data_IF_966295096718
#
_entry.id   IF_966295096718
#
_cell.length_a   1.000
_cell.length_b   1.000
_cell.length_c   1.000
_cell.angle_alpha   90.00
_cell.angle_beta   90.00
_cell.angle_gamma   90.00
#
_symmetry.space_group_name_H-M   'P 1'
#
loop_
_entity.id
_entity.type
_entity.pdbx_description
1 polymer ?
#
# COMPACT_ATOMS: atom_id res chain seq x y z
N UNK A 1 -35.17 26.47 -21.07
CA UNK A 1 -35.35 26.86 -19.90
C UNK A 1 -34.60 25.49 -19.00
N UNK A 2 -33.26 26.12 -19.35
CA UNK A 2 -31.94 25.65 -18.79
C UNK A 2 -30.90 25.95 -17.71
N UNK A 3 -30.50 25.67 -16.72
CA UNK A 3 -29.74 25.75 -15.41
C UNK A 3 -30.38 26.06 -14.29
N UNK A 4 -29.89 25.57 -13.26
CA UNK A 4 -30.33 25.85 -11.77
C UNK A 4 -30.67 24.64 -11.51
N UNK A 5 -31.13 23.28 -11.29
CA UNK A 5 -30.76 22.35 -10.18
C UNK A 5 -30.00 21.61 -10.59
N UNK A 6 -28.27 21.97 -10.25
CA UNK A 6 -27.31 21.77 -9.66
C UNK A 6 -27.32 21.20 -8.28
N UNK A 7 -27.74 20.04 -7.88
CA UNK A 7 -28.32 19.77 -6.46
C UNK A 7 -26.47 19.31 -6.26
N UNK A 8 -26.31 20.23 -4.87
CA UNK A 8 -24.65 20.22 -5.02
C UNK A 8 -24.65 18.35 -4.25
N UNK A 9 -24.35 17.86 -4.97
CA UNK A 9 -23.69 16.40 -4.98
C UNK A 9 -22.44 16.32 -4.36
N UNK A 10 -22.35 15.61 -3.28
CA UNK A 10 -20.59 15.43 -2.69
C UNK A 10 -20.10 14.43 -2.96
N UNK A 11 -19.15 14.32 -3.57
CA UNK A 11 -18.74 12.99 -4.01
C UNK A 11 -17.59 11.97 -2.07
N UNK A 12 -18.34 11.63 -1.47
CA UNK A 12 -17.86 11.37 -0.03
C UNK A 12 -17.43 9.34 -0.29
N UNK A 13 -15.62 9.28 -0.09
CA UNK A 13 -15.19 8.14 0.06
C UNK A 13 -15.30 7.51 1.72
N UNK A 14 -16.29 6.99 1.84
CA UNK A 14 -16.65 6.43 3.44
C UNK A 14 -16.03 5.45 3.82
N UNK A 15 -15.25 4.61 3.25
CA UNK A 15 -14.27 3.31 3.21
C UNK A 15 -13.23 4.18 3.54
N UNK A 16 -12.53 5.41 3.21
CA UNK A 16 -11.52 5.99 3.56
C UNK A 16 -11.60 6.37 5.13
N UNK A 17 -12.67 6.79 5.62
CA UNK A 17 -12.96 7.90 6.85
C UNK A 17 -12.81 6.21 8.20
N UNK A 18 -13.15 5.08 8.09
CA UNK A 18 -12.81 4.07 8.63
C UNK A 18 -11.59 4.19 8.98
N UNK A 19 -11.54 3.42 10.94
CA UNK A 19 -10.02 3.41 11.57
C UNK A 19 -9.07 2.24 10.91
N UNK A 20 -10.23 1.27 10.32
CA UNK A 20 -9.38 0.28 10.11
C UNK A 20 -8.78 0.14 9.03
N UNK A 21 -9.37 1.25 7.38
CA UNK A 21 -8.84 1.53 6.15
C UNK A 21 -7.14 2.48 6.75
N UNK A 22 -7.99 3.75 7.64
CA UNK A 22 -6.44 4.47 7.96
C UNK A 22 -5.07 3.07 8.59
N UNK A 23 -5.90 2.66 9.66
CA UNK A 23 -4.60 1.16 10.17
C UNK A 23 -3.96 0.63 8.64
N UNK A 24 -4.64 -0.17 8.17
CA UNK A 24 -4.13 -0.89 6.94
C UNK A 24 -3.01 -0.47 6.30
N UNK A 25 -3.75 1.06 5.57
CA UNK A 25 -2.74 2.30 4.78
C UNK A 25 -1.58 2.00 5.68
N UNK A 26 -1.67 2.50 6.85
CA UNK A 26 -0.33 2.66 7.58
C UNK A 26 0.37 1.74 7.88
N UNK A 27 0.08 0.68 7.81
CA UNK A 27 0.79 -0.99 7.91
C UNK A 27 1.48 -0.84 6.49
N UNK A 28 0.79 -0.82 5.36
CA UNK A 28 1.43 -0.85 4.07
C UNK A 28 1.90 -0.37 3.86
N UNK A 29 2.32 1.17 4.44
CA UNK A 29 3.67 2.39 4.43
C UNK A 29 4.25 1.83 5.10
N UNK A 30 4.15 1.51 6.17
CA UNK A 30 5.71 1.09 7.45
C UNK A 30 6.45 -0.45 6.38
N UNK A 31 5.03 -1.00 6.40
CA UNK A 31 6.01 -2.23 5.69
C UNK A 31 7.06 -2.31 4.21
N UNK A 32 6.39 -1.12 3.05
CA UNK A 32 7.18 -1.08 2.36
C UNK A 32 8.58 -0.08 3.05
N UNK A 33 8.34 1.25 3.70
CA UNK A 33 9.49 1.78 4.00
C UNK A 33 10.31 0.67 4.93
N UNK A 34 9.81 -0.08 5.40
CA UNK A 34 10.84 -1.56 6.42
C UNK A 34 11.78 -1.99 5.30
N UNK A 35 11.03 -2.65 4.13
CA UNK A 35 11.61 -3.35 3.37
C UNK A 35 12.70 -2.13 2.72
N UNK A 36 12.51 -0.95 2.32
CA UNK A 36 13.69 0.00 1.81
C UNK A 36 14.66 -0.12 2.78
N UNK A 37 14.24 0.33 4.09
CA UNK A 37 15.09 0.19 5.06
C UNK A 37 16.27 -1.08 4.95
N UNK A 38 15.66 -2.50 4.56
CA UNK A 38 16.48 -3.74 4.68
C UNK A 38 17.39 -3.69 3.62
N UNK A 39 16.62 -3.11 2.22
CA UNK A 39 17.50 -3.10 1.17
C UNK A 39 18.27 -2.15 1.23
N UNK A 40 18.26 -0.94 1.91
CA UNK A 40 19.46 0.02 1.70
C UNK A 40 20.40 -0.76 2.43
N UNK A 41 20.38 -1.22 3.68
CA UNK A 41 20.96 -2.13 4.42
C UNK A 41 22.00 -2.99 3.86
N UNK A 42 21.45 -3.95 3.44
CA UNK A 42 22.07 -4.97 2.08
C UNK A 42 22.99 -4.15 1.20
N UNK A 43 22.34 -3.54 0.50
CA UNK A 43 23.11 -2.40 -0.71
C UNK A 43 24.61 -1.97 -0.27
N UNK A 44 24.53 -1.15 1.11
CA UNK A 44 25.63 -0.33 1.99
C UNK A 44 26.13 -1.16 2.59
N UNK A 45 25.97 -2.47 3.29
CA UNK A 45 26.82 -3.40 3.53
C UNK A 45 27.05 -4.53 2.84
N UNK A 46 26.32 -4.45 1.40
CA UNK A 46 27.16 -5.48 0.44
C UNK A 46 27.77 -5.29 -0.38
N UNK A 47 28.08 -3.63 -0.76
CA UNK A 47 28.38 -2.65 -2.24
C UNK A 47 29.43 -3.57 -2.76
N UNK A 48 30.97 -4.17 -1.69
CA UNK A 48 31.33 -4.56 -2.93
C UNK A 48 31.15 -5.68 -3.43
N UNK A 49 30.45 -6.63 -2.82
CA UNK A 49 30.26 -7.66 -3.47
C UNK A 49 29.18 -7.82 -4.46
N UNK A 50 28.48 -7.13 -4.38
CA UNK A 50 27.20 -6.77 -5.48
C UNK A 50 27.62 -6.58 -6.59
N UNK A 51 27.73 -7.46 -7.29
CA UNK A 51 27.84 -7.72 -8.62
C UNK A 51 26.82 -7.98 -9.83
N UNK A 52 26.33 -6.78 -10.48
CA UNK A 52 24.92 -6.85 -11.25
C UNK A 52 23.82 -6.16 -10.51
N UNK A 53 23.87 -6.50 -8.89
CA UNK A 53 22.46 -6.20 -8.39
C UNK A 53 22.20 -4.70 -7.67
N UNK A 54 23.24 -4.13 -7.55
CA UNK A 54 23.15 -2.45 -7.59
C UNK A 54 22.44 -1.53 -7.93
N UNK A 55 22.11 -1.70 -9.23
CA UNK A 55 20.85 -1.28 -10.44
C UNK A 55 19.41 -1.64 -10.07
N UNK A 56 19.54 -2.94 -9.67
CA UNK A 56 18.07 -3.33 -9.33
C UNK A 56 17.71 -3.09 -8.15
N UNK A 57 18.83 -3.37 -7.29
CA UNK A 57 18.15 -2.93 -5.51
C UNK A 57 17.79 -1.54 -5.54
N UNK A 58 18.61 -0.33 -5.87
CA UNK A 58 18.34 1.29 -6.40
C UNK A 58 16.66 1.41 -6.97
N UNK A 59 16.21 0.58 -7.86
CA UNK A 59 15.38 0.35 -8.97
C UNK A 59 13.95 -0.23 -8.02
N UNK A 60 14.56 -1.15 -6.99
CA UNK A 60 13.58 -1.45 -5.98
C UNK A 60 13.11 -0.35 -5.20
N UNK A 61 14.19 0.18 -4.30
CA UNK A 61 13.83 0.92 -3.49
C UNK A 61 13.39 2.50 -3.81
N UNK A 62 13.84 2.78 -5.05
CA UNK A 62 13.02 3.98 -5.48
C UNK A 62 11.53 3.46 -5.34
N UNK A 63 10.70 2.16 -6.44
CA UNK A 63 10.00 2.06 -6.77
C UNK A 63 8.78 1.89 -5.23
N UNK A 64 9.69 1.07 -4.74
CA UNK A 64 8.34 1.11 -2.95
C UNK A 64 8.64 2.47 -2.18
N UNK A 65 9.21 3.11 -2.43
CA UNK A 65 9.39 5.10 -1.66
C UNK A 65 8.16 5.13 -2.46
N UNK A 66 7.86 5.17 -4.23
CA UNK A 66 6.68 6.07 -4.89
C UNK A 66 5.78 5.23 -4.26
N UNK A 67 5.61 4.01 -4.15
CA UNK A 67 4.23 3.28 -3.82
C UNK A 67 3.97 3.66 -2.74
N UNK A 68 4.85 3.66 -1.49
CA UNK A 68 4.67 4.12 -0.38
C UNK A 68 4.01 5.93 -0.18
N UNK A 69 4.40 6.56 -1.46
CA UNK A 69 3.90 8.02 -1.34
C UNK A 69 2.64 7.71 -1.56
N UNK A 70 2.23 7.03 -3.11
CA UNK A 70 1.14 6.92 -3.52
C UNK A 70 -0.07 6.29 -2.99
N UNK A 71 0.52 4.71 -2.16
CA UNK A 71 -0.59 5.41 -0.86
C UNK A 71 -0.84 5.69 -0.01
N UNK A 72 -0.01 6.43 0.45
CA UNK A 72 -0.09 8.32 1.26
C UNK A 72 -1.60 8.55 0.76
N UNK A 73 -1.38 8.77 -0.23
CA UNK A 73 -2.49 9.74 -0.91
C UNK A 73 -3.64 8.96 -1.12
N UNK A 74 -3.92 7.94 -0.65
CA UNK A 74 -4.99 6.79 -1.04
C UNK A 74 -5.19 6.33 -2.99
N UNK A 75 -4.33 6.15 -3.47
CA UNK A 75 -4.29 5.93 -4.47
C UNK A 75 -4.16 4.28 -4.50
N UNK A 76 -5.58 3.63 -5.29
CA UNK A 76 -5.78 2.39 -5.79
C UNK A 76 -5.00 1.31 -6.08
N UNK A 77 -3.65 1.60 -7.15
CA UNK A 77 -3.74 0.98 -8.01
C UNK A 77 -2.55 0.50 -7.24
N UNK A 78 -1.71 1.04 -6.28
CA UNK A 78 -0.59 0.93 -6.07
C UNK A 78 -0.63 -0.21 -4.62
N UNK A 79 -1.60 -1.35 -4.44
CA UNK A 79 -2.16 -1.90 -3.64
C UNK A 79 -1.55 -3.04 -4.14
N UNK A 80 -2.11 -3.21 -5.07
CA UNK A 80 -2.02 -5.08 -6.45
C UNK A 80 -0.52 -5.06 -6.66
N UNK A 81 -0.42 -3.63 -7.01
CA UNK A 81 1.06 -3.45 -7.54
C UNK A 81 2.21 -3.70 -6.19
N UNK A 82 2.15 -2.88 -5.12
CA UNK A 82 2.87 -3.06 -4.16
C UNK A 82 3.24 -4.95 -3.56
N UNK A 83 2.14 -5.65 -3.91
CA UNK A 83 1.77 -7.03 -3.67
C UNK A 83 2.55 -7.76 -4.97
N UNK A 84 2.47 -7.44 -5.91
CA UNK A 84 2.86 -8.15 -7.13
C UNK A 84 4.73 -7.92 -7.21
N UNK A 85 5.08 -6.80 -6.82
CA UNK A 85 7.04 -6.19 -6.49
C UNK A 85 7.30 -7.30 -5.17
N UNK A 86 6.25 -7.10 -4.21
CA UNK A 86 6.38 -7.94 -2.92
C UNK A 86 7.11 -9.29 -3.73
N UNK A 87 5.96 -10.05 -4.19
CA UNK A 87 6.29 -11.29 -4.78
C UNK A 87 7.54 -11.22 -5.44
N UNK A 88 7.99 -10.64 -6.27
CA UNK A 88 9.33 -10.70 -7.14
C UNK A 88 10.38 -10.74 -5.83
N UNK A 89 10.28 -10.00 -5.26
CA UNK A 89 11.54 -9.10 -4.27
C UNK A 89 11.29 -10.17 -3.43
N UNK A 90 10.69 -11.23 -2.59
CA UNK A 90 10.01 -12.15 -1.59
C UNK A 90 10.99 -13.63 -2.57
N UNK A 91 10.74 -13.57 -3.62
CA UNK A 91 11.26 -14.75 -4.51
C UNK A 91 13.10 -14.36 -4.55
N UNK A 92 13.59 -12.96 -4.95
CA UNK A 92 15.11 -12.96 -4.95
C UNK A 92 15.37 -13.44 -3.50
N UNK A 93 15.03 -12.39 -2.43
CA UNK A 93 15.29 -12.88 -1.12
C UNK A 93 15.57 -14.42 -0.56
N UNK A 94 14.24 -15.23 -1.09
CA UNK A 94 14.61 -16.68 -0.71
C UNK A 94 15.80 -17.49 -1.47
N UNK A 95 16.01 -17.10 -2.63
CA UNK A 95 17.33 -17.44 -3.79
C UNK A 95 18.42 -16.72 -2.83
N UNK A 96 18.86 -15.15 -2.90
CA UNK A 96 19.68 -14.54 -2.38
C UNK A 96 20.38 -14.76 -1.09
N UNK A 97 19.33 -15.00 -0.01
CA UNK A 97 19.72 -15.07 1.62
C UNK A 97 20.95 -16.71 1.59
N UNK A 98 20.63 -17.77 1.64
CA UNK A 98 21.19 -18.66 1.29
C UNK A 98 22.69 -18.72 0.62
N UNK A 99 22.37 -17.88 -0.32
CA UNK A 99 23.80 -17.46 -1.26
C UNK A 99 25.19 -16.81 -0.30
N UNK A 100 24.37 -15.67 0.54
CA UNK A 100 25.57 -14.78 1.63
C UNK A 100 25.88 -15.51 2.48
N UNK A 101 25.07 -16.91 2.81
CA UNK A 101 25.71 -17.87 3.86
C UNK A 101 27.06 -18.55 3.27
N UNK A 102 26.45 -18.78 1.76
CA UNK A 102 27.53 -19.84 0.98
C UNK A 102 29.26 -18.78 0.59
N UNK A 103 29.01 -17.85 0.73
CA UNK A 103 29.84 -17.03 0.60
C UNK A 103 30.99 -16.88 1.51
N UNK A 104 30.84 -17.20 2.86
CA UNK A 104 31.50 -17.26 4.36
C UNK A 104 32.52 -18.35 4.09
N UNK A 105 33.77 -17.94 3.28
CA UNK A 105 35.11 -18.78 2.74
C UNK A 105 35.96 -18.21 2.27
N UNK A 106 37.38 -18.14 2.59
CA UNK A 106 38.23 -17.39 1.55
C UNK A 106 37.91 -18.04 0.51
N UNK A 107 39.04 -16.58 -0.43
CA UNK A 107 38.27 -16.43 -2.04
C UNK A 107 37.18 -15.39 -2.52
N UNK A 108 36.46 -14.67 -1.64
CA UNK A 108 35.84 -13.72 -1.89
C UNK A 108 36.02 -12.58 -1.79
N UNK A 109 35.49 -11.47 -2.67
CA UNK A 109 35.53 -10.68 -2.37
C UNK A 109 34.75 -9.90 -0.74
N UNK A 110 34.90 -9.72 -0.04
CA UNK A 110 34.54 -9.30 1.69
C UNK A 110 33.81 -8.22 0.95
N UNK A 111 32.42 -8.47 1.92
CA UNK A 111 31.76 -7.20 1.84
C UNK A 111 31.76 -6.07 3.05
N UNK A 112 30.89 -5.17 3.13
CA UNK A 112 31.36 -3.77 4.18
C UNK A 112 31.19 -4.51 5.81
N UNK A 113 29.52 -5.39 5.48
CA UNK A 113 29.13 -6.18 6.64
C UNK A 113 29.89 -7.61 6.54
N UNK A 114 29.65 -8.07 7.81
CA UNK A 114 30.19 -9.22 7.43
C UNK A 114 28.73 -10.66 6.61
N UNK A 115 29.47 -11.45 5.92
CA UNK A 115 28.21 -12.08 4.70
C UNK A 115 26.95 -13.10 5.61
N UNK A 116 27.23 -13.19 6.92
CA UNK A 116 26.07 -13.96 7.50
C UNK A 116 25.05 -12.91 7.65
N UNK A 117 25.34 -11.70 8.80
CA UNK A 117 24.54 -10.22 8.68
C UNK A 117 23.81 -10.04 7.59
N UNK A 118 24.66 -10.14 6.41
CA UNK A 118 23.91 -9.48 5.03
C UNK A 118 22.98 -10.42 4.70
N UNK A 119 23.26 -12.03 4.91
CA UNK A 119 22.30 -13.43 4.81
C UNK A 119 21.17 -12.93 5.41
N UNK A 120 21.58 -13.04 7.06
CA UNK A 120 20.30 -12.60 7.75
C UNK A 120 19.50 -10.97 7.59
N UNK A 121 19.91 -10.46 6.81
CA UNK A 121 19.06 -9.31 6.41
C UNK A 121 18.05 -9.30 5.08
N UNK A 122 18.77 -10.50 3.83
CA UNK A 122 18.24 -10.76 3.59
C UNK A 122 17.05 -11.48 3.85
N UNK A 123 17.33 -12.56 4.54
CA UNK A 123 15.91 -13.42 4.54
C UNK A 123 14.84 -12.59 5.66
N UNK A 124 15.23 -11.44 6.36
CA UNK A 124 14.36 -11.13 6.98
C UNK A 124 13.50 -10.33 6.02
N UNK A 125 13.74 -10.39 4.71
CA UNK A 125 12.65 -9.64 3.86
C UNK A 125 11.73 -10.61 3.54
N UNK A 126 11.84 -11.85 3.80
CA UNK A 126 10.79 -13.03 3.00
C UNK A 126 9.38 -13.11 4.41
N UNK A 127 9.63 -12.46 5.36
CA UNK A 127 8.62 -12.22 6.40
C UNK A 127 7.75 -10.78 5.96
N UNK A 128 8.46 -10.00 5.99
CA UNK A 128 8.21 -8.82 5.67
C UNK A 128 7.22 -8.69 3.95
N UNK A 129 8.17 -9.22 2.59
CA UNK A 129 7.48 -9.46 2.08
C UNK A 129 5.94 -9.95 2.03
N UNK A 130 6.15 -11.05 2.94
CA UNK A 130 4.82 -11.89 3.11
C UNK A 130 3.92 -11.09 4.10
N UNK A 131 3.98 -9.90 5.03
CA UNK A 131 3.17 -9.40 5.63
C UNK A 131 2.53 -7.60 4.63
N UNK A 132 3.70 -7.79 3.94
CA UNK A 132 3.40 -7.03 2.79
C UNK A 132 1.93 -7.10 2.09
N UNK A 133 1.83 -8.28 1.17
CA UNK A 133 1.26 -8.67 0.56
C UNK A 133 0.09 -8.69 0.93
N UNK A 134 0.01 -9.77 2.26
CA UNK A 134 -1.35 -9.93 3.02
C UNK A 134 -2.13 -8.42 3.52
N UNK A 135 -1.34 -7.36 3.64
CA UNK A 135 -1.98 -6.54 4.13
C UNK A 135 -2.14 -5.47 2.93
N UNK A 136 -1.90 -5.56 2.01
CA UNK A 136 -1.92 -4.95 0.58
C UNK A 136 -2.94 -5.97 0.00
N UNK A 137 -3.49 -7.28 0.22
CA UNK A 137 -4.16 -7.13 -0.78
C UNK A 137 -5.73 -7.54 0.80
N UNK A 138 -5.26 -6.95 2.06
CA UNK A 138 -6.81 -6.65 3.08
C UNK A 138 -6.79 -5.64 2.24
N UNK A 139 -6.45 -4.62 2.17
CA UNK A 139 -6.37 -2.93 2.01
C UNK A 139 -7.06 -3.31 0.76
N UNK A 140 -6.43 -3.37 -0.47
CA UNK A 140 -7.71 -4.17 -1.39
C UNK A 140 -9.11 -4.34 -1.58
N UNK A 141 -9.37 -5.21 -0.58
CA UNK A 141 -10.71 -5.81 -0.33
C UNK A 141 -11.94 -4.82 0.59
N UNK A 142 -11.01 -3.78 1.13
CA UNK A 142 -11.41 -2.86 1.27
C UNK A 142 -12.43 -1.15 0.54
N UNK A 143 -12.25 -1.47 -0.11
CA UNK A 143 -12.88 -0.91 -1.39
C UNK A 143 -12.78 0.57 -1.19
N UNK A 144 -11.49 1.10 -1.10
CA UNK A 144 -11.26 2.22 -1.05
C UNK A 144 -11.83 3.19 -2.51
N UNK A 145 -12.52 2.91 -3.25
CA UNK A 145 -13.21 3.45 -4.31
C UNK A 145 -13.94 3.67 -4.85
N UNK A 146 -14.89 2.77 -3.65
CA UNK A 146 -16.50 2.85 -3.48
C UNK A 146 -16.53 4.65 -3.18
N UNK A 147 -17.23 5.43 -4.24
CA UNK A 147 -17.58 6.68 -4.12
C UNK A 147 -19.26 6.96 -3.60
N UNK A 148 -19.69 7.38 -2.91
CA UNK A 148 -20.87 7.03 -2.73
C UNK A 148 -21.69 9.03 -2.79
N UNK A 149 -22.31 9.16 -3.81
CA UNK A 149 -23.52 10.08 -4.42
C UNK A 149 -24.27 10.77 -2.75
N UNK A 150 -23.63 11.51 -1.49
CA UNK A 150 -24.30 11.91 -0.99
C UNK A 150 -25.24 13.72 -1.44
N UNK A 151 -27.02 13.68 -1.45
CA UNK A 151 -27.27 14.77 -1.75
C UNK A 151 -26.60 15.91 -0.49
N UNK A 152 -26.37 16.96 -0.55
CA UNK A 152 -26.44 18.15 0.37
C UNK A 152 -27.72 18.53 1.10
N UNK A 153 -28.35 17.97 2.53
CA UNK A 153 -28.80 18.30 2.92
C UNK A 153 -29.46 20.04 3.37
N UNK A 154 -29.66 20.37 2.50
CA UNK A 154 -29.99 22.25 2.50
C UNK A 154 -30.90 22.49 3.67
N UNK A 155 -30.70 23.31 4.54
CA UNK A 155 -31.38 23.86 5.82
C UNK A 155 -33.08 23.80 5.63
N UNK A 156 -33.20 23.00 4.78
CA UNK A 156 -35.33 23.08 4.13
C UNK A 156 -35.50 21.72 3.49
N UNK A 157 -35.38 20.35 4.37
CA UNK A 157 -36.34 19.89 4.19
C UNK A 157 -37.31 19.45 5.39
N UNK A 158 -38.13 19.97 4.16
CA UNK A 158 -39.63 19.54 5.38
C UNK A 158 -39.85 18.54 4.38
N UNK A 159 -40.98 17.62 5.24
CA UNK A 159 -41.25 16.27 4.69
C UNK A 159 -42.33 16.56 3.93
N UNK A 160 -42.33 16.23 2.38
CA UNK A 160 -43.56 16.60 1.81
C UNK A 160 -44.69 15.30 1.96
N UNK A 161 -44.42 14.54 3.38
CA UNK A 161 -45.50 13.69 3.24
C UNK A 161 -46.83 13.50 4.36
N UNK A 162 -46.67 14.66 4.96
CA UNK A 162 -47.45 14.93 5.70
C UNK A 162 -49.06 15.84 5.31
N UNK A 163 -49.10 16.47 4.43
CA UNK A 163 -49.95 17.35 3.74
C UNK A 163 -51.47 16.79 2.90
N UNK A 164 -51.79 15.08 2.78
CA UNK A 164 -52.84 14.58 2.71
C UNK A 164 -53.88 14.56 3.77
N UNK A 165 -54.34 15.85 3.79
CA UNK A 165 -55.46 15.64 4.63
C UNK A 165 -56.73 15.23 4.52
N UNK A 166 -57.50 14.31 5.77
CA UNK A 166 -58.71 13.28 4.84
C UNK A 166 -59.71 14.09 3.78
N UNK A 167 -59.57 12.98 2.86
CA UNK A 167 -60.41 12.99 1.97
C UNK A 167 -62.16 13.52 2.14
N UNK A 168 -62.26 14.16 1.40
CA UNK A 168 -64.00 14.71 1.66
C UNK A 168 -65.04 13.99 1.23
N UNK A 169 -65.72 13.31 2.78
CA UNK A 169 -66.79 12.39 2.48
C UNK A 169 -68.08 12.64 1.70
N UNK A 170 -68.14 11.75 0.62
CA UNK A 170 -69.23 12.27 -0.70
C UNK A 170 -70.29 11.77 0.03
N UNK A 171 -71.17 12.47 -0.21
CA UNK A 171 -72.89 12.57 0.44
C UNK A 171 -73.30 11.59 -0.65
#
# INVERSE_FOLDING_TARGET
>A
MADEQRRDVILEHPNRDKASSKATKAIVILLLLASVALMLIVTIGGWNALEGAKAILIAYMAIYLILAFYCARWNRGVLPLAAAFAIILLIFAAIAGPEWFARDKNGFTNPTLDESVLGLITLLLIPVEFLLIAFAMRGFSQDWHVEVERPVEGPGGYDEDDDYGPAPARA
#
